data_IF_672189768938
#
_entry.id   IF_672189768938
#
_cell.length_a   1.000
_cell.length_b   1.000
_cell.length_c   1.000
_cell.angle_alpha   90.00
_cell.angle_beta   90.00
_cell.angle_gamma   90.00
#
_symmetry.space_group_name_H-M   'P 1'
#
loop_
_entity.id
_entity.type
_entity.pdbx_description
1 polymer ?
#
# COMPACT_ATOMS: atom_id res chain seq x y z
N UNK A 1 6.18 -1.95 -10.25
CA UNK A 1 6.93 -2.30 -9.62
C UNK A 1 6.64 -1.69 -8.48
N UNK A 2 6.19 -2.47 -7.32
CA UNK A 2 5.94 -2.04 -6.18
C UNK A 2 7.55 -1.79 -5.52
N UNK A 3 7.49 -0.70 -4.50
CA UNK A 3 8.89 -0.52 -3.66
C UNK A 3 9.65 -1.59 -3.18
N UNK A 4 9.18 -2.68 -2.56
CA UNK A 4 9.83 -3.39 -2.17
C UNK A 4 10.76 -4.15 -3.69
N UNK A 5 10.29 -4.21 -4.80
CA UNK A 5 10.73 -4.60 -5.70
C UNK A 5 12.30 -3.83 -6.74
N UNK A 6 12.05 -2.49 -6.10
CA UNK A 6 13.21 -1.41 -6.66
C UNK A 6 14.34 -1.82 -5.88
N UNK A 7 15.50 -1.82 -5.91
CA UNK A 7 16.80 -1.84 -5.58
C UNK A 7 17.03 -1.52 -4.01
N UNK A 8 16.90 -0.45 -3.71
CA UNK A 8 16.56 0.41 -2.51
C UNK A 8 15.58 -0.20 -2.01
N UNK A 9 14.29 -0.13 -2.09
CA UNK A 9 13.28 -0.90 -1.28
C UNK A 9 13.58 -2.44 -0.71
N UNK A 10 14.18 -3.28 -1.79
CA UNK A 10 14.65 -4.25 -1.74
C UNK A 10 15.80 -4.79 -0.73
N UNK A 11 16.33 -3.58 -0.82
CA UNK A 11 17.53 -4.60 0.53
C UNK A 11 16.99 -3.88 1.88
N UNK A 12 15.89 -3.06 2.35
CA UNK A 12 15.45 -3.47 3.45
C UNK A 12 14.28 -4.31 3.56
N UNK A 13 13.45 -4.71 2.92
CA UNK A 13 12.46 -5.75 2.26
C UNK A 13 11.93 -6.68 3.65
N UNK A 14 11.34 -6.85 4.40
CA UNK A 14 11.36 -7.71 5.52
C UNK A 14 12.17 -7.81 6.39
N UNK A 15 13.48 -6.48 6.77
CA UNK A 15 14.25 -6.63 7.63
C UNK A 15 14.39 -5.76 8.42
N UNK A 16 14.70 -5.72 9.98
CA UNK A 16 14.65 -4.75 11.26
C UNK A 16 15.68 -4.59 11.19
N UNK A 17 16.60 -3.19 11.47
CA UNK A 17 18.02 -2.99 12.15
C UNK A 17 17.81 -1.52 12.96
N UNK A 18 19.11 -1.48 14.34
CA UNK A 18 19.14 -0.51 14.88
C UNK A 18 20.36 -0.92 15.31
N UNK A 19 20.57 -0.01 16.15
CA UNK A 19 22.07 0.80 17.19
C UNK A 19 21.81 0.71 18.50
N UNK A 20 22.51 -0.75 19.33
CA UNK A 20 22.37 -0.32 20.68
C UNK A 20 22.23 0.73 21.11
N UNK A 21 21.68 1.51 22.71
CA UNK A 21 21.35 2.81 23.03
C UNK A 21 22.98 2.90 23.99
N UNK A 22 23.25 1.48 24.62
CA UNK A 22 24.55 2.23 25.07
C UNK A 22 25.77 1.52 24.36
N UNK A 23 25.67 1.22 23.38
CA UNK A 23 26.85 0.40 22.50
C UNK A 23 26.51 0.64 21.21
N UNK A 24 27.61 0.67 20.36
CA UNK A 24 28.32 0.47 19.20
C UNK A 24 27.92 -0.43 18.05
N UNK A 25 27.36 -1.69 18.97
CA UNK A 25 27.19 -3.06 18.23
C UNK A 25 25.41 -2.88 17.72
N UNK A 26 25.06 -3.43 16.73
CA UNK A 26 23.67 -3.67 15.99
C UNK A 26 22.88 -4.61 17.60
N UNK A 27 21.80 -4.04 17.63
CA UNK A 27 20.72 -4.45 18.66
C UNK A 27 19.96 -5.46 17.93
N UNK A 28 19.83 -7.15 18.88
CA UNK A 28 19.34 -8.30 18.46
C UNK A 28 17.86 -8.33 19.12
N UNK A 29 18.03 -7.61 20.12
CA UNK A 29 16.92 -7.96 20.99
C UNK A 29 15.64 -7.13 20.34
N UNK A 30 15.95 -5.98 20.31
CA UNK A 30 14.32 -5.11 19.76
C UNK A 30 15.24 -3.94 18.93
N UNK A 31 14.23 -3.58 18.51
CA UNK A 31 14.81 -2.06 17.88
C UNK A 31 13.26 -0.96 18.03
N UNK A 32 13.31 0.42 18.40
CA UNK A 32 12.09 1.09 18.23
C UNK A 32 11.63 1.30 17.06
N UNK A 33 10.01 1.00 17.56
CA UNK A 33 9.08 1.38 17.00
C UNK A 33 8.66 2.85 16.98
N UNK A 34 7.35 3.39 16.10
CA UNK A 34 6.99 4.71 16.15
C UNK A 34 6.74 5.72 17.27
N UNK A 35 6.12 4.29 18.28
CA UNK A 35 5.42 4.74 19.23
C UNK A 35 6.94 4.96 20.60
N UNK A 36 8.05 4.45 20.31
CA UNK A 36 9.17 4.77 21.01
C UNK A 36 10.15 5.74 20.50
N UNK A 37 9.97 6.17 19.39
CA UNK A 37 10.94 7.27 19.01
C UNK A 37 10.09 7.42 17.44
N UNK A 38 10.03 8.59 16.92
CA UNK A 38 9.76 8.96 15.17
C UNK A 38 10.33 8.83 14.63
N UNK A 39 12.19 8.82 14.96
CA UNK A 39 13.55 9.22 13.96
C UNK A 39 14.27 8.08 14.16
N UNK A 40 13.31 6.40 14.06
CA UNK A 40 13.97 5.24 14.54
C UNK A 40 14.59 4.58 13.32
N UNK A 41 15.45 4.11 12.73
CA UNK A 41 15.75 3.80 11.65
C UNK A 41 15.39 3.10 10.75
N UNK A 42 14.42 1.95 11.09
CA UNK A 42 13.39 1.61 10.00
C UNK A 42 12.57 2.22 9.76
N UNK A 43 12.05 3.19 10.25
CA UNK A 43 11.20 4.16 9.58
C UNK A 43 11.43 5.73 8.99
N UNK A 44 12.43 6.03 9.22
CA UNK A 44 12.79 6.93 8.61
C UNK A 44 13.66 6.24 7.48
N UNK A 45 14.10 5.20 7.80
CA UNK A 45 14.47 4.30 6.33
C UNK A 45 13.03 4.72 4.93
N UNK A 46 12.31 4.01 5.17
CA UNK A 46 11.29 3.74 4.69
C UNK A 46 10.70 4.92 4.18
N UNK A 47 10.27 5.97 5.46
CA UNK A 47 10.03 7.15 4.81
C UNK A 47 10.74 8.19 3.67
N UNK A 48 12.38 7.64 3.57
CA UNK A 48 13.18 8.62 2.53
C UNK A 48 12.60 7.62 1.31
N UNK A 49 12.51 6.59 1.35
CA UNK A 49 12.10 5.56 -0.01
C UNK A 49 11.22 5.42 -0.19
N UNK A 50 10.06 5.22 0.38
CA UNK A 50 8.91 5.86 -0.29
C UNK A 50 8.83 7.39 -0.50
N UNK A 51 9.17 8.44 -0.12
CA UNK A 51 9.44 9.72 -1.07
C UNK A 51 10.40 9.86 -2.49
N UNK A 52 11.50 9.26 -2.51
CA UNK A 52 11.84 8.80 -3.73
C UNK A 52 10.73 8.08 -4.81
N UNK A 53 10.63 7.04 -4.22
CA UNK A 53 9.54 6.11 -5.08
C UNK A 53 8.36 6.81 -6.16
N UNK A 54 8.07 7.27 -4.74
CA UNK A 54 6.97 8.65 -5.28
C UNK A 54 7.21 9.36 -6.42
N UNK A 55 8.66 10.09 -6.23
CA UNK A 55 9.18 11.40 -6.91
C UNK A 55 9.51 10.60 -8.56
N UNK A 56 10.52 9.58 -8.26
CA UNK A 56 10.44 8.93 -9.35
C UNK A 56 9.79 8.02 -10.28
N UNK A 57 7.79 7.83 -9.93
CA UNK A 57 6.66 7.25 -10.75
C UNK A 57 6.53 8.21 -11.59
N UNK A 58 5.68 7.26 -12.63
CA UNK A 58 5.23 7.85 -13.46
C UNK A 58 4.23 7.28 -14.57
N UNK A 59 3.62 8.14 -15.26
CA UNK A 59 2.68 7.69 -16.19
C UNK A 59 1.14 7.18 -15.22
N UNK A 60 0.30 5.86 -15.49
CA UNK A 60 -0.27 5.29 -14.39
C UNK A 60 0.19 4.81 -13.26
N UNK A 61 -0.51 5.68 -12.01
CA UNK A 61 -0.48 5.10 -10.94
C UNK A 61 -1.29 3.31 -10.18
N UNK A 62 -0.35 2.68 -9.85
CA UNK A 62 -1.41 1.70 -9.30
C UNK A 62 -1.80 1.62 -7.73
N UNK A 63 -2.90 1.61 -6.88
CA UNK A 63 -2.47 1.29 -5.69
C UNK A 63 -3.55 0.36 -5.64
N UNK A 64 -2.81 -0.61 -4.03
CA UNK A 64 -3.75 -1.84 -3.67
C UNK A 64 -4.18 -1.35 -2.39
N UNK A 65 -5.61 -1.48 -1.82
CA UNK A 65 -5.85 -1.42 -0.82
C UNK A 65 -7.01 -2.83 -0.46
N UNK A 66 -6.95 -2.71 1.13
CA UNK A 66 -7.29 -3.98 1.63
C UNK A 66 -8.86 -3.38 1.96
N UNK A 67 -9.72 -3.92 1.11
CA UNK A 67 -11.30 -3.60 1.53
C UNK A 67 -11.86 -4.05 3.04
N UNK A 68 -10.88 -5.34 3.46
CA UNK A 68 -11.77 -6.25 4.64
C UNK A 68 -10.90 -5.73 5.72
N UNK A 69 -9.88 -4.84 6.00
CA UNK A 69 -9.28 -4.38 7.01
C UNK A 69 -10.69 -3.65 8.08
N UNK A 70 -10.51 -4.21 9.25
CA UNK A 70 -11.35 -3.60 9.90
C UNK A 70 -10.99 -1.96 10.78
N UNK A 71 -9.48 -1.60 10.60
CA UNK A 71 -9.33 0.14 11.16
C UNK A 71 -9.50 0.73 9.60
N UNK A 72 -10.35 0.34 8.91
CA UNK A 72 -10.64 1.20 7.25
C UNK A 72 -9.53 1.17 6.00
N UNK A 73 -9.90 0.93 5.28
CA UNK A 73 -8.76 0.69 3.94
C UNK A 73 -7.89 1.54 3.40
N UNK A 74 -7.98 2.63 3.76
CA UNK A 74 -7.17 3.88 3.78
C UNK A 74 -7.15 5.00 4.56
N UNK A 75 -5.38 4.64 5.30
CA UNK A 75 -5.70 5.51 6.39
C UNK A 75 -4.63 6.73 5.87
N UNK A 76 -5.76 8.19 6.83
CA UNK A 76 -5.08 9.80 6.96
C UNK A 76 -3.57 10.06 7.21
N UNK A 77 -3.31 8.97 7.75
CA UNK A 77 -1.74 9.12 8.42
C UNK A 77 -0.87 7.59 8.15
N UNK A 78 -0.02 7.33 7.81
CA UNK A 78 0.78 6.61 6.93
C UNK A 78 1.82 7.09 5.79
N UNK A 79 2.65 5.93 5.21
CA UNK A 79 2.96 6.07 4.51
C UNK A 79 2.90 6.68 2.90
N UNK A 80 1.48 6.07 2.68
CA UNK A 80 0.98 6.06 1.23
C UNK A 80 0.01 7.70 1.75
N UNK A 81 -0.22 8.02 2.82
CA UNK A 81 -1.07 9.45 2.67
C UNK A 81 0.43 10.68 2.89
N UNK A 82 1.47 10.27 4.02
CA UNK A 82 2.15 11.33 4.34
C UNK A 82 3.61 11.25 3.56
N UNK A 83 3.60 10.31 2.57
CA UNK A 83 5.37 10.02 1.98
C UNK A 83 5.21 9.82 1.00
N UNK A 84 3.92 9.69 0.04
CA UNK A 84 3.64 8.72 -1.41
C UNK A 84 3.04 10.01 -2.03
N UNK A 85 1.87 10.09 -1.68
CA UNK A 85 0.84 10.74 -2.45
C UNK A 85 1.53 12.15 -2.71
N UNK A 86 1.98 13.37 -1.25
CA UNK A 86 2.33 14.46 -1.55
C UNK A 86 3.59 14.86 -2.65
N UNK A 87 4.56 13.77 -2.64
CA UNK A 87 5.44 13.50 -3.92
C UNK A 87 5.25 13.04 -5.00
N UNK A 88 3.96 12.49 -5.64
CA UNK A 88 3.69 12.24 -6.80
C UNK A 88 3.98 13.43 -7.84
N UNK A 89 4.68 13.40 -9.06
CA UNK A 89 5.31 14.18 -9.65
C UNK A 89 4.13 14.47 -10.81
N UNK A 90 2.48 15.37 -10.30
CA UNK A 90 1.82 15.52 -11.03
C UNK A 90 1.91 15.81 -12.87
N UNK A 91 2.82 16.60 -13.12
CA UNK A 91 3.16 16.44 -14.61
C UNK A 91 3.61 15.61 -15.64
N UNK A 92 4.02 14.21 -14.51
CA UNK A 92 4.63 12.96 -15.23
C UNK A 92 3.45 11.81 -14.74
N UNK A 93 2.13 12.11 -14.25
CA UNK A 93 1.15 10.75 -13.77
C UNK A 93 -0.14 11.48 -14.68
N UNK A 94 -0.40 10.15 -15.15
CA UNK A 94 -1.65 9.82 -16.22
C UNK A 94 -2.81 9.96 -15.50
N UNK A 95 -2.76 9.00 -14.82
CA UNK A 95 -4.17 8.83 -13.97
C UNK A 95 -3.66 7.92 -12.49
N UNK A 96 -4.38 7.72 -11.27
CA UNK A 96 -4.25 6.58 -10.47
C UNK A 96 -5.31 6.17 -10.40
N UNK A 97 -5.10 4.50 -10.53
CA UNK A 97 -5.79 3.67 -10.28
C UNK A 97 -5.93 2.73 -9.09
N UNK A 98 -7.34 2.84 -8.06
CA UNK A 98 -7.37 2.49 -7.19
C UNK A 98 -8.09 0.99 -7.17
N UNK A 99 -7.08 -0.60 -6.29
CA UNK A 99 -7.92 -1.67 -6.28
C UNK A 99 -7.80 -1.79 -5.00
N UNK A 100 -9.26 -2.00 -5.00
CA UNK A 100 -9.74 -2.34 -3.61
C UNK A 100 -9.99 -3.92 -3.41
N UNK A 101 -8.99 -4.38 -2.54
CA UNK A 101 -9.45 -6.08 -2.81
C UNK A 101 -9.78 -6.60 -1.04
N UNK A 102 -11.20 -7.30 -1.86
CA UNK A 102 -11.72 -8.09 -0.62
C UNK A 102 -11.10 -9.53 0.13
N UNK A 103 -10.97 -9.81 0.76
CA UNK A 103 -10.89 -11.36 0.99
C UNK A 103 -11.57 -12.24 0.66
N UNK A 104 -11.49 -13.70 0.55
CA UNK A 104 -12.40 -14.24 -0.60
C UNK A 104 -13.35 -15.34 0.85
N UNK A 105 -14.27 -15.22 0.53
CA UNK A 105 -15.31 -15.11 1.76
C UNK A 105 -15.11 -14.61 3.06
N UNK A 106 -13.90 -13.53 2.98
CA UNK A 106 -14.05 -12.40 4.40
C UNK A 106 -15.09 -11.86 4.47
N UNK A 107 -15.42 -9.91 4.77
CA UNK A 107 -15.56 -9.20 5.18
C UNK A 107 -15.80 -8.21 4.30
N UNK A 108 -16.66 -7.67 3.88
CA UNK A 108 -16.37 -6.38 2.64
C UNK A 108 -17.04 -5.13 3.42
N UNK A 109 -16.00 -4.60 4.27
CA UNK A 109 -16.04 -3.65 5.08
C UNK A 109 -16.07 -2.19 4.47
N UNK A 110 -15.30 -1.64 3.51
CA UNK A 110 -15.73 -0.63 2.67
C UNK A 110 -14.78 -0.92 1.13
N UNK A 111 -15.87 -0.88 0.31
CA UNK A 111 -15.55 -0.73 -1.18
C UNK A 111 -15.63 0.61 -1.73
N UNK A 112 -14.53 0.61 -3.16
CA UNK A 112 -14.63 1.98 -3.70
C UNK A 112 -15.90 3.13 -3.75
N UNK A 113 -15.67 4.15 -3.47
CA UNK A 113 -16.94 5.31 -3.06
C UNK A 113 -17.15 5.06 -1.88
N UNK A 114 -17.11 4.63 -0.97
CA UNK A 114 -16.91 4.40 0.69
C UNK A 114 -16.23 4.71 1.75
N UNK A 115 -16.64 5.18 2.21
CA UNK A 115 -15.96 5.55 3.94
C UNK A 115 -14.36 5.86 3.80
N UNK A 116 -13.36 5.09 3.91
CA UNK A 116 -12.31 5.81 3.62
C UNK A 116 -11.58 6.09 2.92
N UNK A 117 -12.22 5.09 2.06
CA UNK A 117 -12.18 5.17 -0.06
C UNK A 117 -12.21 6.57 -0.45
N UNK A 118 -13.37 7.18 -0.02
CA UNK A 118 -13.72 8.00 -0.77
C UNK A 118 -13.22 8.98 -0.41
N UNK A 119 -12.88 9.12 0.91
CA UNK A 119 -11.44 10.35 1.49
C UNK A 119 -10.59 10.29 0.36
N UNK A 120 -9.85 9.16 0.06
CA UNK A 120 -8.66 9.05 -0.82
C UNK A 120 -8.87 9.75 -1.85
N UNK A 121 -9.90 8.97 -2.58
CA UNK A 121 -10.79 9.67 -3.89
C UNK A 121 -10.81 11.08 -4.28
N UNK A 122 -11.33 11.80 -2.95
CA UNK A 122 -11.63 13.35 -2.68
C UNK A 122 -9.99 14.31 -2.59
N UNK A 123 -9.55 13.27 -1.76
CA UNK A 123 -7.61 13.68 -1.72
C UNK A 123 -7.12 13.88 -3.24
N UNK A 124 -6.99 12.64 -4.24
CA UNK A 124 -6.72 12.79 -5.43
C UNK A 124 -7.36 13.64 -6.11
N UNK A 125 -8.54 13.79 -6.15
CA UNK A 125 -9.72 14.88 -7.02
C UNK A 125 -9.40 16.60 -6.75
N UNK A 126 -8.95 16.72 -5.42
CA UNK A 126 -8.47 17.92 -4.86
C UNK A 126 -6.82 18.84 -4.81
N UNK A 127 -6.24 17.70 -5.25
CA UNK A 127 -4.71 17.34 -5.82
C UNK A 127 -4.94 17.70 -7.34
N UNK A 128 -6.05 17.38 -8.00
CA UNK A 128 -6.31 17.76 -9.49
C UNK A 128 -5.69 16.11 -9.81
N UNK A 129 -5.49 15.41 -9.42
CA UNK A 129 -5.39 14.08 -10.33
C UNK A 129 -6.59 12.88 -11.17
N UNK A 130 -6.16 13.03 -11.76
CA UNK A 130 -7.45 12.07 -12.56
C UNK A 130 -7.47 10.72 -12.31
N UNK A 131 -8.01 10.01 -11.43
CA UNK A 131 -8.47 8.79 -10.71
C UNK A 131 -9.59 7.63 -11.11
N UNK A 132 -9.61 6.46 -10.98
CA UNK A 132 -10.49 5.50 -11.14
C UNK A 132 -10.33 4.65 -9.92
N UNK A 133 -11.69 3.95 -9.47
CA UNK A 133 -11.55 2.79 -8.47
C UNK A 133 -12.12 1.46 -8.75
N UNK A 134 -11.63 0.12 -8.46
CA UNK A 134 -12.07 -1.10 -9.22
C UNK A 134 -12.06 -1.76 -7.94
N UNK A 135 -13.32 -2.29 -7.59
CA UNK A 135 -13.29 -3.43 -6.74
C UNK A 135 -12.92 -4.80 -6.88
N UNK A 136 -12.06 -5.55 -6.12
CA UNK A 136 -12.05 -6.93 -6.77
C UNK A 136 -11.16 -7.25 -8.17
N UNK A 137 -10.06 -6.64 -7.95
CA UNK A 137 -9.15 -6.06 -9.42
C UNK A 137 -8.93 -7.64 -10.12
N UNK A 138 -10.04 -7.93 -11.01
CA UNK A 138 -10.19 -9.45 -11.18
C UNK A 138 -8.42 -10.10 -11.68
N UNK A 139 -6.68 -9.62 -11.95
CA UNK A 139 -5.94 -10.43 -12.39
C UNK A 139 -5.57 -10.91 -10.79
N UNK A 140 -5.87 -9.63 -9.62
CA UNK A 140 -5.54 -9.82 -7.84
C UNK A 140 -6.41 -10.98 -7.41
N UNK A 141 -7.21 -10.64 -8.13
CA UNK A 141 -8.79 -11.90 -7.42
C UNK A 141 -8.54 -12.85 -7.67
N UNK A 142 -8.05 -13.74 -9.27
CA UNK A 142 -7.79 -14.62 -9.39
C UNK A 142 -6.47 -15.43 -8.76
N UNK A 143 -5.44 -14.45 -8.81
CA UNK A 143 -4.32 -15.13 -7.93
C UNK A 143 -4.93 -15.08 -6.11
N UNK A 144 -5.73 -14.59 -5.28
CA UNK A 144 -6.41 -14.91 -4.39
C UNK A 144 -6.93 -16.20 -4.45
N UNK A 145 -7.84 -16.43 -5.74
CA UNK A 145 -8.29 -17.56 -5.67
C UNK A 145 -7.59 -18.72 -5.51
N UNK A 146 -6.11 -18.71 -6.16
CA UNK A 146 -5.31 -20.01 -6.20
C UNK A 146 -5.49 -20.56 -4.54
N UNK A 147 -5.93 -19.87 -3.45
CA UNK A 147 -5.68 -20.78 -2.14
C UNK A 147 -7.08 -20.94 -1.95
N UNK A 148 -8.06 -20.28 -2.37
CA UNK A 148 -9.54 -20.75 -2.45
C UNK A 148 -10.21 -21.01 -3.65
N UNK A 149 -9.58 -22.23 -4.02
CA UNK A 149 -10.15 -22.70 -5.53
C UNK A 149 -11.54 -23.62 -5.20
N UNK A 150 -11.79 -24.19 -4.28
CA UNK A 150 -13.23 -24.23 -3.93
C UNK A 150 -14.51 -23.55 -3.51
N UNK A 151 -14.14 -22.16 -3.47
CA UNK A 151 -15.25 -21.26 -3.07
C UNK A 151 -15.78 -20.43 -4.11
N UNK A 152 -17.01 -20.19 -3.57
CA UNK A 152 -18.08 -19.94 -4.89
C UNK A 152 -17.34 -18.76 -5.18
N UNK A 153 -16.91 -17.59 -5.00
CA UNK A 153 -16.36 -16.70 -5.31
C UNK A 153 -15.24 -16.60 -6.52
N UNK A 154 -14.35 -17.90 -6.41
CA UNK A 154 -13.62 -18.60 -7.33
C UNK A 154 -14.07 -19.55 -8.22
N UNK A 155 -15.36 -19.60 -8.06
CA UNK A 155 -16.00 -20.31 -9.16
C UNK A 155 -15.37 -20.43 -10.73
N UNK A 156 -14.89 -21.07 -11.61
CA UNK A 156 -14.95 -21.18 -12.77
C UNK A 156 -16.09 -21.72 -13.58
N UNK A 157 -16.32 -20.48 -15.04
CA UNK A 157 -17.46 -20.97 -15.21
C UNK A 157 -16.95 -22.14 -16.34
N UNK A 158 -17.94 -23.06 -16.43
CA UNK A 158 -17.43 -24.43 -17.16
C UNK A 158 -18.03 -23.91 -19.01
N UNK A 159 -17.12 -24.02 -19.72
CA UNK A 159 -17.35 -23.82 -21.00
C UNK A 159 -17.99 -24.85 -21.60
N UNK A 160 -19.53 -24.58 -21.95
CA UNK A 160 -20.31 -26.06 -22.68
C UNK A 160 -20.72 -25.32 -24.15
#
# INVERSE_FOLDING_TARGET
MPLHDVLYGRMGALLSWCRQQNGSGLDYQSCPTSKDCEDNAVDSFWKRVSVQYSVDSSGVIYIMLNGSEPSGTYFKKGFLADYEIPYLQKDKITRIEIWVMHEIGGPNLESCGEGSVKILEERLQELGFQYSCINDYLPVKLLKCVDHSTHPDCALKSQH
#
